data_IF_802447418575
#
_entry.id   IF_802447418575
#
_cell.length_a   1.000
_cell.length_b   1.000
_cell.length_c   1.000
_cell.angle_alpha   90.00
_cell.angle_beta   90.00
_cell.angle_gamma   90.00
#
_symmetry.space_group_name_H-M   'P 1'
#
loop_
_entity.id
_entity.type
_entity.pdbx_description
1 polymer ?
#
# COMPACT_ATOMS: atom_id res chain seq x y z
N UNK A 1 -16.67 -15.97 2.79
CA UNK A 1 -16.34 -15.16 1.91
C UNK A 1 -14.88 -14.92 2.07
N UNK A 2 -14.27 -14.98 0.97
CA UNK A 2 -13.02 -14.54 0.97
C UNK A 2 -12.29 -13.23 1.13
N UNK A 3 -11.10 -12.77 1.67
CA UNK A 3 -11.06 -11.44 2.15
C UNK A 3 -10.73 -10.74 0.66
N UNK A 4 -10.87 -11.30 -0.41
CA UNK A 4 -10.80 -10.58 -1.42
C UNK A 4 -12.51 -9.45 -2.13
N UNK A 5 -13.08 -10.06 -1.38
CA UNK A 5 -14.56 -9.35 -1.02
C UNK A 5 -15.04 -8.53 0.14
N UNK A 6 -13.83 -8.20 0.73
CA UNK A 6 -13.55 -7.21 1.86
C UNK A 6 -12.93 -5.98 1.89
N UNK A 7 -11.27 -6.19 1.28
CA UNK A 7 -10.82 -4.85 0.95
C UNK A 7 -11.46 -4.45 0.18
N UNK A 8 -11.66 -2.90 0.07
CA UNK A 8 -11.94 -1.90 -0.73
C UNK A 8 -10.57 -1.95 -1.93
N UNK A 9 -11.09 -2.07 -3.35
CA UNK A 9 -10.31 -1.83 -4.16
C UNK A 9 -9.45 -0.68 -4.81
N UNK A 10 -9.72 0.68 -4.09
CA UNK A 10 -9.27 1.74 -3.76
C UNK A 10 -9.26 2.63 -2.70
N UNK A 11 -8.02 2.74 -1.77
CA UNK A 11 -7.83 3.52 -0.74
C UNK A 11 -7.12 4.39 -0.76
N UNK A 12 -6.86 5.35 0.35
CA UNK A 12 -6.45 6.60 0.56
C UNK A 12 -4.89 6.24 1.32
N UNK A 13 -3.55 6.45 0.35
CA UNK A 13 -2.84 6.19 1.20
C UNK A 13 -2.42 7.38 1.88
N UNK A 14 -1.66 7.21 2.74
CA UNK A 14 -1.15 8.79 3.47
C UNK A 14 -0.09 8.91 4.00
N UNK A 15 1.03 8.14 3.00
CA UNK A 15 2.59 8.37 3.31
C UNK A 15 2.85 9.45 2.75
N UNK A 16 3.77 10.27 3.60
CA UNK A 16 4.30 12.02 3.40
C UNK A 16 3.11 12.70 3.26
N UNK A 17 1.98 12.51 3.66
CA UNK A 17 0.83 13.65 4.18
C UNK A 17 1.43 14.34 5.72
N UNK A 18 1.78 15.50 6.12
CA UNK A 18 1.37 16.17 7.15
C UNK A 18 -0.01 15.84 7.95
N UNK A 19 -0.03 15.99 9.34
CA UNK A 19 -1.00 15.27 10.11
C UNK A 19 -1.96 16.65 9.71
N UNK A 20 -2.01 17.38 9.48
CA UNK A 20 -3.12 18.58 8.99
C UNK A 20 -3.28 18.15 7.42
N UNK A 21 -2.41 17.65 6.54
CA UNK A 21 -2.72 16.83 5.33
C UNK A 21 -3.76 15.75 5.20
N UNK A 22 -2.85 14.97 6.45
CA UNK A 22 -3.66 13.24 6.59
C UNK A 22 -5.55 13.72 7.18
N UNK A 23 -5.62 14.35 8.06
CA UNK A 23 -6.98 14.91 8.45
C UNK A 23 -8.04 15.25 7.16
N UNK A 24 -7.17 16.60 6.61
CA UNK A 24 -8.28 16.99 5.30
C UNK A 24 -8.35 16.04 4.26
N UNK A 25 -7.58 15.46 3.72
CA UNK A 25 -7.50 14.15 2.30
C UNK A 25 -8.12 12.87 3.13
N UNK A 26 -8.18 12.62 4.50
CA UNK A 26 -9.18 11.19 4.62
C UNK A 26 -10.17 11.91 5.05
N UNK A 27 -10.53 12.91 5.33
CA UNK A 27 -12.40 13.71 5.25
C UNK A 27 -12.66 13.74 4.11
N UNK A 28 -12.01 14.29 3.02
CA UNK A 28 -12.72 14.43 1.14
C UNK A 28 -12.47 13.31 1.25
N UNK A 29 -11.42 12.42 1.01
CA UNK A 29 -11.69 10.87 0.10
C UNK A 29 -13.17 10.06 1.07
N UNK A 30 -13.14 10.12 2.39
CA UNK A 30 -14.88 9.54 2.65
C UNK A 30 -15.79 10.15 2.26
N UNK A 31 -16.03 11.16 1.95
CA UNK A 31 -16.75 12.48 1.62
C UNK A 31 -17.09 11.93 -0.03
N UNK A 32 -15.90 11.58 -0.94
CA UNK A 32 -16.22 11.64 -2.24
C UNK A 32 -16.65 9.89 -2.49
N UNK A 33 -16.53 9.08 -1.36
CA UNK A 33 -16.62 7.46 -1.13
C UNK A 33 -15.42 6.50 -1.46
N UNK A 34 -14.16 6.72 -0.92
CA UNK A 34 -13.87 5.97 -0.22
C UNK A 34 -14.15 5.38 1.11
N UNK A 35 -13.37 3.91 1.23
CA UNK A 35 -13.64 3.12 2.69
C UNK A 35 -12.38 2.49 2.74
N UNK A 36 -11.29 2.74 2.19
CA UNK A 36 -10.17 2.55 2.43
C UNK A 36 -8.99 3.21 3.39
N UNK A 37 -8.80 3.59 4.16
CA UNK A 37 -7.68 4.43 4.48
C UNK A 37 -6.44 3.71 5.12
N UNK A 38 -4.96 4.41 4.41
CA UNK A 38 -4.01 3.34 4.60
C UNK A 38 -3.40 4.57 5.17
N UNK A 39 -2.70 3.95 6.55
CA UNK A 39 -1.35 4.82 7.16
C UNK A 39 -0.27 3.93 7.79
N UNK A 40 0.50 4.51 8.67
CA UNK A 40 1.52 3.32 9.41
C UNK A 40 1.97 4.23 10.99
N UNK A 41 2.41 3.72 11.79
CA UNK A 41 3.05 4.37 12.84
C UNK A 41 4.38 5.25 12.44
N UNK A 42 5.12 5.23 11.38
CA UNK A 42 6.05 6.17 11.10
C UNK A 42 6.28 6.88 10.28
N UNK A 43 4.68 7.06 9.74
CA UNK A 43 4.02 8.08 8.74
C UNK A 43 3.96 9.45 9.80
N UNK A 44 3.66 9.18 10.98
CA UNK A 44 3.60 10.16 12.55
C UNK A 44 2.32 10.92 12.04
N UNK A 45 1.07 10.47 11.34
CA UNK A 45 -0.10 11.14 10.84
C UNK A 45 -1.13 10.52 11.44
N UNK A 46 -0.90 9.25 12.05
CA UNK A 46 -2.42 8.93 12.86
C UNK A 46 -3.11 9.98 13.26
N UNK A 47 -2.87 10.73 14.02
CA UNK A 47 -3.84 11.76 14.46
C UNK A 47 -4.78 12.51 13.79
N UNK A 48 -3.81 12.59 12.79
CA UNK A 48 -4.50 13.35 11.54
C UNK A 48 -5.54 12.52 10.81
N UNK A 49 -5.07 11.32 10.53
CA UNK A 49 -6.48 10.52 9.92
C UNK A 49 -7.40 10.37 10.94
N UNK A 50 -7.49 10.41 12.47
CA UNK A 50 -8.12 9.78 13.41
C UNK A 50 -9.38 11.33 13.59
N UNK A 51 -8.84 12.57 13.59
CA UNK A 51 -9.64 13.40 12.94
C UNK A 51 -10.52 13.61 12.08
N UNK A 52 -9.68 13.00 10.64
CA UNK A 52 -10.61 13.11 9.40
C UNK A 52 -11.38 11.68 9.40
N UNK A 53 -11.63 10.67 10.19
CA UNK A 53 -12.47 9.34 10.22
C UNK A 53 -13.36 10.42 11.14
N UNK A 54 -13.11 10.57 12.18
CA UNK A 54 -13.94 11.49 13.58
C UNK A 54 -14.95 12.58 13.18
N UNK A 55 -14.15 13.62 12.04
CA UNK A 55 -15.34 14.55 11.33
C UNK A 55 -16.01 14.03 10.64
N UNK A 56 -16.10 12.75 9.66
CA UNK A 56 -16.93 11.89 9.26
C UNK A 56 -17.83 11.14 9.62
N UNK A 57 -17.58 10.71 10.41
CA UNK A 57 -18.49 9.62 11.95
C UNK A 57 -19.51 10.84 12.03
N UNK A 58 -18.98 11.90 13.08
CA UNK A 58 -19.58 13.37 13.27
C UNK A 58 -20.84 13.90 12.60
N UNK A 59 -20.61 14.29 11.23
CA UNK A 59 -21.36 14.85 10.12
C UNK A 59 -22.32 13.53 9.48
N UNK A 60 -21.85 12.69 10.00
CA UNK A 60 -22.86 11.08 9.47
C UNK A 60 -22.89 10.63 8.00
N UNK A 61 -21.30 10.64 7.43
CA UNK A 61 -20.99 10.63 6.17
C UNK A 61 -21.06 9.19 6.13
N UNK A 62 -20.48 8.35 7.25
CA UNK A 62 -19.99 6.75 7.35
C UNK A 62 -20.47 6.46 8.66
N UNK A 63 -20.19 5.07 8.87
CA UNK A 63 -19.81 4.56 10.16
C UNK A 63 -18.75 3.79 10.35
N UNK A 64 -18.38 3.63 11.28
CA UNK A 64 -17.22 3.09 11.89
C UNK A 64 -17.25 1.47 10.41
N UNK A 65 -17.62 0.82 10.83
CA UNK A 65 -18.11 -0.35 10.17
C UNK A 65 -17.97 -0.42 8.72
N UNK A 66 -18.53 0.70 7.83
CA UNK A 66 -18.35 0.77 6.75
C UNK A 66 -16.92 1.32 6.27
N UNK A 67 -16.22 1.44 7.06
CA UNK A 67 -14.08 2.13 7.12
C UNK A 67 -13.95 0.59 7.38
N UNK A 68 -12.37 0.59 6.11
CA UNK A 68 -11.42 0.20 6.20
C UNK A 68 -9.98 0.48 6.43
N UNK A 69 -9.51 0.53 7.61
CA UNK A 69 -8.10 0.73 8.05
C UNK A 69 -7.49 0.18 8.51
N UNK A 70 -6.29 0.71 7.71
CA UNK A 70 -4.92 -0.19 7.50
C UNK A 70 -4.38 0.66 8.66
N UNK A 71 -3.19 0.03 9.62
CA UNK A 71 -1.38 1.21 9.64
C UNK A 71 -0.80 -0.38 10.24
N UNK A 72 0.52 -0.07 10.18
CA UNK A 72 1.47 -0.59 9.73
C UNK A 72 2.47 -0.47 11.38
N UNK A 73 3.20 -1.61 11.46
CA UNK A 73 4.09 -1.41 12.63
C UNK A 73 5.48 -1.28 12.01
N UNK A 74 6.13 -0.65 12.03
CA UNK A 74 8.03 -0.43 11.59
C UNK A 74 8.17 -1.90 12.43
N UNK A 75 9.02 -2.94 11.58
CA UNK A 75 9.65 -4.08 12.48
C UNK A 75 11.18 -4.08 13.34
N UNK A 76 11.60 -2.77 13.15
CA UNK A 76 13.08 -2.31 13.53
C UNK A 76 13.85 -2.70 12.33
N UNK A 77 15.53 -2.29 12.52
CA UNK A 77 16.45 -2.42 11.84
C UNK A 77 17.37 -2.08 11.86
N UNK A 78 18.32 -3.03 12.05
CA UNK A 78 19.63 -2.68 12.74
C UNK A 78 20.70 -1.94 12.17
N UNK A 79 20.53 -1.93 11.12
CA UNK A 79 21.65 -1.02 9.98
C UNK A 79 21.01 0.24 10.14
N UNK A 80 20.06 0.23 10.84
CA UNK A 80 19.95 1.80 11.06
C UNK A 80 20.15 2.59 12.39
N UNK A 81 20.22 1.50 13.40
CA UNK A 81 20.29 1.58 14.31
C UNK A 81 19.07 1.38 15.43
N UNK A 82 18.43 0.68 14.86
CA UNK A 82 16.89 0.41 15.34
C UNK A 82 16.72 -1.08 15.77
N UNK A 83 16.71 -1.18 17.43
CA UNK A 83 16.19 -2.73 17.58
C UNK A 83 15.44 -3.18 16.90
N UNK A 84 15.73 -4.33 16.71
CA UNK A 84 14.34 -4.94 16.04
C UNK A 84 13.06 -5.57 17.26
N UNK A 85 11.64 -5.35 16.90
CA UNK A 85 10.73 -5.12 17.78
C UNK A 85 10.44 -6.91 18.16
N UNK A 86 10.57 -7.22 19.55
CA UNK A 86 9.70 -8.13 20.00
C UNK A 86 8.25 -8.38 19.81
N UNK A 87 8.05 -10.05 20.20
CA UNK A 87 6.45 -10.07 20.55
C UNK A 87 5.69 -8.70 20.80
N UNK A 88 6.53 -8.84 22.10
CA UNK A 88 5.71 -7.50 23.16
C UNK A 88 5.78 -6.11 22.89
N UNK A 89 6.63 -5.94 21.93
CA UNK A 89 7.15 -4.79 21.13
C UNK A 89 5.75 -4.19 20.13
N UNK A 90 5.39 -5.32 19.66
CA UNK A 90 4.61 -5.25 18.33
C UNK A 90 3.01 -4.99 19.06
N UNK A 91 2.75 -6.18 19.82
CA UNK A 91 1.78 -5.84 20.95
C UNK A 91 1.36 -3.87 21.31
N UNK A 92 2.37 -3.88 22.06
CA UNK A 92 2.49 -2.53 22.36
C UNK A 92 2.55 -1.03 21.50
N UNK A 93 2.97 -1.66 19.98
CA UNK A 93 2.92 -0.70 18.95
C UNK A 93 1.75 -0.62 18.67
N UNK A 94 0.73 -1.97 18.52
CA UNK A 94 -0.47 -1.55 18.12
C UNK A 94 -1.41 -0.67 19.13
N UNK A 95 -1.30 -0.75 20.53
CA UNK A 95 -1.89 -0.27 20.90
C UNK A 95 -1.88 1.56 20.74
N UNK A 96 -0.71 1.38 21.20
CA UNK A 96 0.31 3.19 20.97
C UNK A 96 -0.51 3.46 19.37
N UNK A 97 -0.95 3.14 18.13
CA UNK A 97 -1.60 3.20 17.16
C UNK A 97 -2.98 3.81 17.30
N UNK A 98 -3.30 2.27 18.00
CA UNK A 98 -5.14 2.42 18.44
C UNK A 98 -5.43 3.89 18.83
N UNK A 99 -4.39 4.24 19.90
CA UNK A 99 -5.06 5.30 21.29
C UNK A 99 -4.62 7.21 19.88
N UNK A 100 -3.70 6.72 19.11
CA UNK A 100 -3.62 7.66 18.06
C UNK A 100 -4.64 7.75 17.15
N UNK A 101 -4.77 6.46 16.41
CA UNK A 101 -6.41 6.33 15.64
C UNK A 101 -7.60 6.81 16.28
N UNK A 102 -7.14 6.88 17.45
CA UNK A 102 -9.05 7.03 18.52
C UNK A 102 -9.90 5.80 17.79
N UNK A 103 -9.32 4.62 17.86
CA UNK A 103 -9.93 3.43 17.43
C UNK A 103 -9.90 2.25 18.69
N UNK A 104 -10.65 1.30 18.63
CA UNK A 104 -10.90 0.48 19.57
C UNK A 104 -9.84 -1.01 18.28
N UNK A 105 -10.38 -0.87 17.73
CA UNK A 105 -9.78 -2.10 16.23
C UNK A 105 -9.48 -1.02 14.56
N UNK A 106 -8.23 -2.20 14.47
CA UNK A 106 -7.94 -1.45 12.88
C UNK A 106 -8.39 -2.87 12.18
N UNK A 107 -9.27 -2.44 10.84
CA UNK A 107 -9.41 -3.75 10.22
C UNK A 107 -8.34 -4.55 9.29
N UNK A 108 -6.70 -4.15 9.31
CA UNK A 108 -5.96 -4.66 8.63
C UNK A 108 -4.53 -4.25 9.45
N UNK A 109 -3.78 -4.94 10.13
CA UNK A 109 -2.43 -4.49 10.75
C UNK A 109 -1.14 -5.30 9.90
N UNK A 110 0.02 -4.67 9.66
CA UNK A 110 0.90 -5.11 8.61
C UNK A 110 2.57 -5.10 9.24
N UNK A 111 3.12 -5.83 9.02
CA UNK A 111 4.42 -5.43 9.19
C UNK A 111 5.22 -5.37 8.07
N UNK A 112 5.71 -3.82 8.59
CA UNK A 112 5.99 -2.77 7.71
C UNK A 112 6.80 -3.36 6.11
N UNK A 113 8.19 -4.11 6.72
CA UNK A 113 8.97 -4.79 5.78
C UNK A 113 9.78 -6.07 6.51
N UNK A 114 10.22 -6.38 6.23
CA UNK A 114 11.12 -7.69 6.39
C UNK A 114 12.60 -8.10 7.19
N UNK A 115 12.64 -6.59 7.34
CA UNK A 115 14.32 -5.87 8.00
C UNK A 115 14.39 -6.86 9.30
N UNK A 116 13.54 -7.27 10.08
CA UNK A 116 13.63 -7.90 11.10
C UNK A 116 13.67 -9.40 11.17
N UNK A 117 14.99 -9.62 10.94
CA UNK A 117 15.10 -11.02 10.55
C UNK A 117 15.23 -11.85 11.58
N UNK A 118 16.09 -11.59 12.60
CA UNK A 118 15.83 -12.11 13.39
C UNK A 118 14.88 -12.39 14.51
N UNK A 119 13.52 -11.79 14.24
CA UNK A 119 12.50 -11.84 15.03
C UNK A 119 10.73 -11.60 13.91
N UNK A 120 11.49 -11.91 12.60
CA UNK A 120 10.24 -11.97 11.79
C UNK A 120 8.89 -12.96 12.29
N UNK A 121 9.31 -13.87 12.74
CA UNK A 121 8.50 -15.36 13.04
C UNK A 121 7.84 -15.05 14.87
N UNK A 122 9.14 -14.06 15.75
CA UNK A 122 8.15 -13.85 16.81
C UNK A 122 6.93 -12.49 16.17
N UNK A 123 7.60 -11.94 15.58
CA UNK A 123 6.42 -10.56 15.40
C UNK A 123 4.83 -10.78 14.44
N UNK A 124 5.26 -11.94 13.74
CA UNK A 124 4.30 -12.12 12.71
C UNK A 124 3.32 -13.11 14.07
N UNK A 125 3.72 -13.72 15.04
CA UNK A 125 2.81 -14.84 15.83
C UNK A 125 2.57 -13.65 17.18
N UNK A 126 2.70 -12.43 17.19
CA UNK A 126 1.94 -10.80 17.68
C UNK A 126 1.35 -10.54 16.40
N UNK A 127 1.04 -10.73 15.52
CA UNK A 127 -0.24 -10.16 14.83
C UNK A 127 -1.33 -11.12 14.53
N UNK A 128 -0.92 -12.71 14.60
CA UNK A 128 -1.84 -13.79 14.15
C UNK A 128 -2.54 -13.57 16.54
N UNK A 129 -2.12 -13.41 16.84
CA UNK A 129 -2.66 -13.09 18.99
C UNK A 129 -3.49 -11.89 18.54
N UNK A 130 -3.13 -10.55 18.19
CA UNK A 130 -3.89 -9.29 17.63
C UNK A 130 -5.14 -9.77 17.11
N UNK A 131 -5.03 -10.46 15.94
CA UNK A 131 -6.49 -11.21 15.22
C UNK A 131 -7.33 -11.73 16.61
N UNK A 132 -6.46 -12.71 16.87
CA UNK A 132 -7.42 -13.50 17.69
C UNK A 132 -7.85 -12.86 19.27
N UNK A 133 -7.60 -12.09 19.87
CA UNK A 133 -8.19 -11.02 20.76
C UNK A 133 -9.15 -9.70 20.18
N UNK A 134 -9.27 -9.89 18.49
CA UNK A 134 -10.17 -9.13 17.93
C UNK A 134 -9.48 -7.25 17.65
N UNK A 135 -8.23 -7.04 18.18
CA UNK A 135 -7.65 -6.12 17.81
C UNK A 135 -7.67 -5.46 16.30
N UNK A 136 -7.42 -6.68 16.00
CA UNK A 136 -7.31 -6.44 14.39
C UNK A 136 -8.17 -7.75 13.32
N UNK A 137 -8.75 -7.20 12.40
CA UNK A 137 -10.06 -8.06 11.76
C UNK A 137 -8.92 -9.15 10.50
N UNK A 138 -7.69 -8.84 9.85
CA UNK A 138 -6.94 -9.09 9.00
C UNK A 138 -5.31 -8.88 9.84
N UNK A 139 -4.36 -9.65 9.50
CA UNK A 139 -3.26 -10.02 9.61
C UNK A 139 -1.86 -9.57 8.28
N UNK A 140 -1.24 -8.53 8.36
CA UNK A 140 -0.49 -8.82 7.27
C UNK A 140 0.77 -8.58 7.17
N UNK A 141 1.88 -8.02 6.10
CA UNK A 141 2.51 -8.36 5.72
C UNK A 141 3.06 -7.18 4.66
N UNK A 142 4.19 -6.42 4.92
CA UNK A 142 4.37 -5.68 3.43
C UNK A 142 5.82 -5.55 3.18
N UNK A 143 5.73 -5.42 1.75
CA UNK A 143 7.40 -5.89 1.38
C UNK A 143 8.32 -7.52 1.86
N UNK A 144 7.36 -7.74 1.83
CA UNK A 144 8.12 -9.56 2.13
C UNK A 144 8.12 -10.46 0.47
N UNK A 145 9.22 -11.07 0.31
CA UNK A 145 9.24 -11.69 -1.07
C UNK A 145 9.02 -13.10 -0.46
N UNK A 146 9.13 -14.11 -1.52
CA UNK A 146 8.82 -15.21 -1.49
C UNK A 146 9.55 -15.99 -0.03
N UNK A 147 11.11 -15.92 -0.13
CA UNK A 147 11.72 -16.53 1.48
C UNK A 147 11.31 -16.22 2.40
N UNK A 148 10.51 -14.86 2.45
CA UNK A 148 10.37 -14.58 3.98
C UNK A 148 8.94 -15.24 4.38
N UNK A 149 7.78 -15.37 3.15
CA UNK A 149 6.95 -15.88 3.18
C UNK A 149 6.77 -17.17 3.64
N UNK A 150 7.87 -18.12 3.30
CA UNK A 150 7.93 -19.58 3.36
C UNK A 150 8.86 -19.64 4.52
N UNK A 151 9.15 -18.97 5.92
CA UNK A 151 9.87 -19.02 6.86
C UNK A 151 8.37 -18.93 8.06
N UNK A 152 7.27 -18.70 7.34
CA UNK A 152 5.99 -18.78 8.26
C UNK A 152 5.35 -19.95 7.59
N UNK A 153 5.52 -20.75 6.67
CA UNK A 153 4.86 -22.13 6.29
C UNK A 153 6.30 -23.01 6.77
N UNK A 154 7.11 -22.43 7.31
CA UNK A 154 8.88 -23.58 7.67
C UNK A 154 8.21 -23.79 9.76
N UNK A 155 7.22 -22.61 10.12
CA UNK A 155 6.89 -22.36 11.05
C UNK A 155 5.80 -22.70 12.26
N UNK A 156 5.24 -23.64 10.88
CA UNK A 156 3.62 -23.88 10.67
C UNK A 156 2.51 -22.93 11.00
N UNK A 157 2.65 -21.81 10.71
CA UNK A 157 1.79 -20.70 11.08
C UNK A 157 1.10 -20.31 9.67
N UNK A 158 -0.11 -19.85 9.46
CA UNK A 158 -0.96 -19.32 9.17
C UNK A 158 -0.29 -18.50 7.90
N UNK A 159 -0.83 -18.60 6.80
CA UNK A 159 0.10 -17.04 5.59
C UNK A 159 -0.74 -16.24 6.11
N UNK A 160 -0.19 -14.79 5.65
CA UNK A 160 -0.87 -13.55 5.92
C UNK A 160 -1.96 -13.55 4.76
N UNK A 161 -3.02 -12.45 5.38
CA UNK A 161 -4.49 -12.29 4.40
C UNK A 161 -4.18 -11.40 3.52
N UNK A 162 -2.88 -10.59 4.16
CA UNK A 162 -2.13 -9.66 2.51
C UNK A 162 -0.90 -9.62 2.62
N UNK A 163 -0.12 -9.14 0.74
CA UNK A 163 1.24 -8.52 1.36
C UNK A 163 0.89 -7.20 0.47
N UNK A 164 1.28 -6.16 1.25
CA UNK A 164 1.27 -4.79 0.17
C UNK A 164 2.61 -4.60 -0.17
N UNK A 165 2.96 -4.43 -1.50
CA UNK A 165 3.54 -4.28 -2.31
C UNK A 165 3.95 -3.04 -3.12
N UNK A 166 5.08 -2.77 -3.33
CA UNK A 166 5.49 -1.94 -4.68
C UNK A 166 5.09 -2.34 -6.15
N UNK A 167 3.99 -2.32 -6.88
CA UNK A 167 3.84 -2.91 -7.80
C UNK A 167 2.96 -1.71 -8.67
N UNK A 168 3.41 -2.17 -10.08
CA UNK A 168 2.99 -0.82 -10.97
C UNK A 168 3.59 -1.53 -12.31
N UNK A 169 3.76 -1.17 -13.71
CA UNK A 169 3.23 -1.47 -14.85
C UNK A 169 5.48 -1.75 -15.19
N UNK A 170 6.15 -0.74 -14.07
CA UNK A 170 7.39 -0.89 -13.88
C UNK A 170 8.29 -2.04 -13.33
N UNK A 171 7.24 -2.36 -12.41
CA UNK A 171 7.99 -3.39 -11.31
C UNK A 171 6.45 -4.36 -10.71
N UNK A 172 6.17 -5.34 -11.65
CA UNK A 172 5.41 -6.23 -11.89
C UNK A 172 5.38 -7.28 -11.01
N UNK A 173 6.54 -8.18 -10.39
CA UNK A 173 6.59 -9.35 -9.70
C UNK A 173 6.39 -10.14 -10.16
N UNK A 174 6.33 -10.47 -10.88
CA UNK A 174 5.50 -11.78 -11.66
C UNK A 174 5.35 -12.67 -10.95
N UNK A 175 7.03 -13.07 -10.49
CA UNK A 175 6.92 -14.80 -9.76
C UNK A 175 6.32 -14.33 -8.05
N UNK A 176 6.29 -13.17 -7.38
CA UNK A 176 6.06 -13.13 -6.20
C UNK A 176 4.41 -12.64 -5.96
N UNK A 177 3.94 -11.77 -7.44
CA UNK A 177 2.19 -11.67 -7.61
C UNK A 177 2.21 -13.60 -7.71
N UNK A 178 2.53 -14.49 -8.44
CA UNK A 178 1.24 -15.67 -9.03
C UNK A 178 2.14 -16.24 -7.63
N UNK A 179 3.18 -16.67 -6.48
CA UNK A 179 2.54 -17.29 -5.81
C UNK A 179 1.86 -16.48 -4.85
N UNK A 180 1.65 -15.09 -4.32
CA UNK A 180 0.44 -14.95 -3.66
C UNK A 180 -0.73 -14.98 -3.90
N UNK A 181 -1.27 -14.99 -5.44
CA UNK A 181 -2.62 -16.10 -5.40
C UNK A 181 -2.51 -17.39 -5.40
N UNK A 182 -1.91 -17.93 -5.90
CA UNK A 182 -1.41 -19.31 -5.57
C UNK A 182 -1.81 -19.54 -3.98
N UNK A 183 -1.16 -18.72 -3.14
CA UNK A 183 -1.85 -19.01 -1.27
C UNK A 183 -2.94 -18.52 -1.39
N UNK A 184 -4.00 -17.68 -1.88
CA UNK A 184 -5.03 -16.37 -1.42
C UNK A 184 -4.62 -16.14 -0.71
N UNK A 185 -3.19 -15.14 -0.37
CA UNK A 185 -2.76 -13.89 -0.19
C UNK A 185 -3.24 -12.64 -0.92
N UNK A 186 -4.02 -11.90 -0.49
CA UNK A 186 -4.24 -10.71 -1.29
C UNK A 186 -3.16 -9.61 -1.73
N UNK A 187 -2.84 -9.10 -2.75
CA UNK A 187 -2.30 -8.06 -3.23
C UNK A 187 -3.12 -6.84 -3.09
N UNK A 188 -1.95 -6.09 -2.43
CA UNK A 188 -2.42 -4.40 -2.19
C UNK A 188 -1.12 -3.76 -3.11
N UNK A 189 -1.51 -3.13 -3.36
CA UNK A 189 -0.06 -2.18 -4.59
C UNK A 189 -0.19 -0.82 -3.98
N UNK A 190 0.93 -0.78 -3.51
CA UNK A 190 1.55 0.87 -3.33
C UNK A 190 2.45 1.64 -4.33
N UNK A 191 2.71 2.70 -4.66
CA UNK A 191 3.44 3.43 -5.33
C UNK A 191 2.91 2.94 -7.37
N UNK A 192 1.31 3.07 -6.93
CA UNK A 192 0.90 2.64 -8.55
C UNK A 192 1.44 3.60 -9.42
N UNK A 193 1.13 5.01 -9.07
CA UNK A 193 1.60 5.89 -10.38
C UNK A 193 3.53 5.72 -10.76
N UNK A 194 4.39 5.14 -9.59
CA UNK A 194 5.24 5.71 -10.04
C UNK A 194 6.09 5.81 -11.51
N UNK A 195 5.36 5.53 -12.43
CA UNK A 195 5.91 5.45 -13.86
C UNK A 195 5.80 6.88 -14.44
N UNK A 196 5.01 7.99 -13.55
CA UNK A 196 4.51 9.40 -13.77
C UNK A 196 5.33 10.21 -13.04
N UNK A 197 5.66 9.91 -11.99
CA UNK A 197 6.29 10.19 -10.45
C UNK A 197 7.98 10.71 -10.63
N UNK A 198 7.92 11.99 -10.63
CA UNK A 198 9.64 12.56 -10.48
C UNK A 198 10.14 12.88 -8.56
N UNK A 199 8.79 12.67 -7.98
CA UNK A 199 9.14 13.45 -6.22
C UNK A 199 10.12 12.51 -5.26
N UNK A 200 10.75 11.63 -5.93
CA UNK A 200 11.87 10.81 -5.19
C UNK A 200 13.19 11.58 -5.66
N UNK A 201 13.31 12.48 -6.65
CA UNK A 201 14.29 13.14 -6.88
C UNK A 201 14.97 13.38 -6.23
N UNK A 202 16.13 12.74 -5.43
CA UNK A 202 17.30 14.03 -4.57
C UNK A 202 18.10 14.71 -4.98
N UNK A 203 17.95 15.68 -5.14
CA UNK A 203 18.79 17.03 -5.85
C UNK A 203 20.40 16.60 -5.89
N UNK A 204 20.82 15.95 -6.89
CA UNK A 204 22.15 15.44 -7.49
C UNK A 204 22.10 14.06 -7.13
N UNK A 205 21.21 13.31 -6.91
CA UNK A 205 21.28 11.65 -7.39
C UNK A 205 20.23 11.42 -8.60
N UNK A 206 20.49 11.22 -9.99
CA UNK A 206 19.61 10.50 -10.57
C UNK A 206 20.26 8.99 -10.71
N UNK A 207 19.06 8.07 -10.62
CA UNK A 207 19.41 6.93 -10.85
C UNK A 207 19.15 6.77 -12.45
N UNK A 208 19.13 5.13 -12.96
CA UNK A 208 18.79 5.20 -14.38
C UNK A 208 17.49 4.97 -14.10
N UNK A 209 16.32 4.61 -13.18
CA UNK A 209 15.37 4.56 -12.65
C UNK A 209 14.64 5.93 -13.24
N UNK A 210 15.50 6.78 -12.40
CA UNK A 210 15.05 8.46 -11.95
C UNK A 210 15.11 8.80 -13.56
N UNK A 211 15.96 8.87 -14.66
CA UNK A 211 16.30 9.12 -16.16
C UNK A 211 14.91 8.33 -16.78
N UNK A 212 14.86 7.00 -16.60
CA UNK A 212 13.41 6.63 -17.05
C UNK A 212 12.34 7.05 -16.95
N UNK A 213 11.92 7.55 -15.84
CA UNK A 213 10.63 8.35 -14.89
C UNK A 213 10.75 9.60 -15.90
N UNK A 214 11.97 10.12 -15.91
CA UNK A 214 11.65 11.51 -16.33
C UNK A 214 11.34 11.47 -17.60
N UNK A 215 12.46 10.79 -18.73
CA UNK A 215 12.04 10.62 -20.16
C UNK A 215 10.68 10.21 -20.04
N UNK A 216 9.93 9.07 -19.90
CA UNK A 216 8.46 9.04 -19.59
C UNK A 216 7.70 9.79 -19.66
N UNK A 217 7.75 10.99 -18.61
CA UNK A 217 7.08 11.83 -18.27
C UNK A 217 7.15 12.74 -19.19
N UNK A 218 8.33 12.87 -20.17
CA UNK A 218 8.14 14.08 -21.10
C UNK A 218 7.88 13.84 -22.56
N UNK A 219 7.90 12.75 -22.84
CA UNK A 219 7.40 11.55 -24.21
C UNK A 219 5.96 11.60 -24.37
N UNK A 220 6.40 12.43 -26.05
CA UNK A 220 4.37 12.27 -26.50
C UNK A 220 4.35 10.73 -27.00
N UNK A 221 5.70 10.09 -27.20
CA UNK A 221 5.44 8.45 -27.47
C UNK A 221 5.04 7.82 -26.28
N UNK A 222 4.77 8.06 -24.97
CA UNK A 222 5.07 7.18 -23.88
C UNK A 222 3.66 6.30 -24.26
N UNK A 223 3.88 4.88 -23.89
CA UNK A 223 2.54 4.23 -23.94
C UNK A 223 1.46 4.41 -23.01
N UNK A 224 1.61 5.14 -22.07
CA UNK A 224 0.42 5.28 -20.89
C UNK A 224 -0.26 7.16 -21.06
N UNK A 225 0.76 7.34 -22.20
CA UNK A 225 0.18 8.92 -22.72
C UNK A 225 -0.58 8.70 -24.07
N UNK A 226 -0.13 7.42 -25.06
CA UNK A 226 -0.76 6.61 -25.86
C UNK A 226 -2.35 6.16 -25.41
N UNK A 227 -2.21 5.54 -24.05
CA UNK A 227 -3.55 4.83 -24.14
C UNK A 227 -4.31 6.03 -23.52
N UNK A 228 -3.73 6.74 -22.36
CA UNK A 228 -4.45 8.02 -21.93
C UNK A 228 -5.33 8.39 -23.02
N UNK A 229 -4.70 8.70 -23.95
CA UNK A 229 -5.95 9.62 -25.30
C UNK A 229 -6.78 8.70 -26.19
N UNK A 230 -6.56 7.45 -26.07
CA UNK A 230 -6.88 6.18 -27.21
C UNK A 230 -8.71 6.15 -26.01
N UNK A 231 -8.56 5.90 -24.51
CA UNK A 231 -9.38 6.04 -23.74
C UNK A 231 -9.85 7.57 -23.14
N UNK A 232 -9.21 8.41 -23.84
CA UNK A 232 -9.66 9.77 -23.50
C UNK A 232 -9.79 9.90 -21.49
N UNK A 233 -9.03 9.56 -21.20
CA UNK A 233 -8.50 9.62 -19.55
C UNK A 233 -7.11 10.60 -19.27
N UNK A 234 -6.29 10.29 -18.07
CA UNK A 234 -5.40 10.55 -17.62
C UNK A 234 -4.57 9.37 -17.69
N UNK A 235 -3.39 9.46 -17.90
CA UNK A 235 -1.81 8.56 -17.47
C UNK A 235 -2.48 7.57 -16.16
N UNK A 236 -2.18 8.59 -15.05
CA UNK A 236 -2.99 8.17 -14.27
C UNK A 236 -3.77 7.53 -13.60
N UNK A 237 -4.93 7.73 -14.52
CA UNK A 237 -5.71 6.46 -14.26
C UNK A 237 -5.50 4.95 -15.19
N UNK A 238 -4.64 5.14 -16.51
CA UNK A 238 -4.44 4.22 -17.32
C UNK A 238 -3.62 2.84 -16.24
N UNK A 239 -3.16 3.72 -15.25
CA UNK A 239 -2.11 3.08 -14.50
C UNK A 239 -2.69 2.48 -13.06
N UNK A 240 -3.59 3.48 -12.72
CA UNK A 240 -4.67 2.52 -11.59
C UNK A 240 -5.62 1.23 -12.29
N UNK A 241 -5.71 1.95 -12.97
CA UNK A 241 -6.71 1.10 -13.91
C UNK A 241 -6.39 -0.10 -14.33
N UNK A 242 -5.28 -0.83 -14.61
CA UNK A 242 -4.31 -1.69 -14.53
C UNK A 242 -4.22 -2.66 -13.77
N UNK A 243 -3.92 -1.74 -13.07
CA UNK A 243 -3.85 -3.00 -11.09
C UNK A 243 -5.33 -3.05 -10.57
N UNK A 244 -6.16 -2.07 -10.74
CA UNK A 244 -7.37 -2.97 -10.13
C UNK A 244 -8.49 -4.04 -11.36
N UNK A 245 -8.08 -3.86 -13.01
CA UNK A 245 -8.48 -4.91 -13.48
C UNK A 245 -7.33 -6.39 -13.60
N UNK A 246 -6.52 -6.29 -12.88
CA UNK A 246 -5.50 -7.86 -12.30
C UNK A 246 -6.43 -7.79 -10.47
N UNK A 247 -7.20 -7.32 -10.36
CA UNK A 247 -8.17 -7.44 -8.90
C UNK A 247 -6.67 -7.20 -7.71
N UNK A 248 -5.79 -6.26 -8.35
CA UNK A 248 -5.00 -5.58 -7.23
C UNK A 248 -5.81 -4.75 -5.92
N UNK A 249 -5.75 -4.36 -4.80
CA UNK A 249 -6.22 -2.76 -4.39
C UNK A 249 -5.08 -1.68 -4.78
N UNK A 250 -5.43 -0.76 -4.59
CA UNK A 250 -4.61 0.37 -4.72
C UNK A 250 -4.82 1.58 -3.87
N UNK A 251 -3.14 1.73 -3.40
CA UNK A 251 -3.31 3.68 -2.39
C UNK A 251 -2.79 4.36 -2.80
N UNK A 252 -3.41 5.13 -4.21
CA UNK A 252 -3.05 6.21 -4.74
C UNK A 252 -2.78 7.58 -3.70
N UNK A 253 -1.85 7.97 -3.38
CA UNK A 253 -1.30 9.29 -2.09
C UNK A 253 -1.80 10.46 -3.35
N UNK A 254 -2.61 11.83 -2.66
CA UNK A 254 -2.72 13.10 -3.03
C UNK A 254 -2.98 13.96 -2.17
N UNK A 255 -2.65 14.84 -2.09
CA UNK A 255 -3.36 16.31 -1.31
C UNK A 255 -3.91 17.19 -2.36
N UNK A 256 -4.25 16.79 -3.56
CA UNK A 256 -5.07 17.43 -3.85
C UNK A 256 -6.49 16.85 -4.22
N UNK A 257 -8.15 17.34 -3.67
CA UNK A 257 -9.13 17.02 -3.48
C UNK A 257 -9.56 16.63 -5.06
N UNK A 258 -9.15 17.69 -6.28
CA UNK A 258 -9.73 17.10 -7.19
C UNK A 258 -8.71 15.65 -8.09
N UNK A 259 -7.78 15.42 -7.08
CA UNK A 259 -7.36 14.47 -7.66
C UNK A 259 -7.94 13.17 -6.84
N UNK A 260 -8.50 13.21 -5.77
CA UNK A 260 -8.80 12.33 -5.38
C UNK A 260 -10.32 11.95 -5.69
N UNK A 261 -11.22 13.02 -6.54
CA UNK A 261 -12.33 11.99 -7.78
C UNK A 261 -11.43 11.65 -8.87
N UNK A 262 -10.27 12.24 -9.37
CA UNK A 262 -10.01 11.13 -10.54
C UNK A 262 -9.36 10.27 -10.50
N UNK A 263 -8.96 9.64 -9.22
CA UNK A 263 -8.20 8.51 -8.24
C UNK A 263 -8.99 7.46 -8.30
N UNK A 264 -10.34 7.82 -7.85
CA UNK A 264 -11.75 7.05 -7.79
C UNK A 264 -12.52 6.41 -8.57
N UNK A 265 -12.75 7.70 -9.45
CA UNK A 265 -13.72 7.33 -10.51
C UNK A 265 -12.97 6.51 -11.90
N UNK A 266 -13.54 5.60 -12.38
CA UNK A 266 -13.03 4.52 -13.35
C UNK A 266 -14.22 4.43 -14.18
N UNK A 267 -14.58 4.90 -15.81
CA UNK A 267 -15.75 4.65 -16.64
C UNK A 267 -15.00 3.96 -17.55
N UNK A 268 -14.11 3.21 -17.46
CA UNK A 268 -13.34 2.54 -19.07
C UNK A 268 -13.05 1.43 -18.53
N UNK A 269 -12.66 0.85 -19.28
CA UNK A 269 -12.22 -0.52 -19.10
C UNK A 269 -11.03 -0.65 -20.45
N UNK A 270 -9.58 -1.08 -19.94
CA UNK A 270 -8.33 -1.29 -20.67
C UNK A 270 -8.39 -3.05 -21.55
N UNK A 271 -8.23 -3.04 -22.91
CA UNK A 271 -8.59 -4.13 -23.75
C UNK A 271 -7.29 -4.55 -23.15
N UNK A 272 -7.64 -6.09 -23.62
CA UNK A 272 -6.23 -7.27 -23.43
C UNK A 272 -5.28 -6.80 -24.18
N UNK A 273 -5.73 -6.00 -25.64
CA UNK A 273 -4.12 -6.36 -26.43
C UNK A 273 -3.54 -5.16 -25.63
N UNK A 274 -3.58 -4.30 -25.13
CA UNK A 274 -3.53 -3.01 -24.52
C UNK A 274 -3.19 -3.88 -22.88
N UNK A 275 -3.62 -4.15 -22.53
CA UNK A 275 -2.94 -5.17 -21.04
C UNK A 275 -1.82 -5.56 -21.43
N UNK A 276 -2.04 -6.26 -22.92
CA UNK A 276 -0.49 -7.29 -22.92
C UNK A 276 0.52 -6.00 -23.22
N UNK A 277 0.76 -4.80 -23.71
CA UNK A 277 1.59 -4.43 -24.09
C UNK A 277 2.36 -3.20 -22.78
N UNK A 278 1.50 -3.42 -21.64
CA UNK A 278 1.56 -3.07 -20.60
C UNK A 278 2.29 -3.34 -19.99
N UNK A 279 2.12 -5.30 -19.82
CA UNK A 279 3.09 -6.42 -19.49
C UNK A 279 4.00 -6.30 -20.24
N UNK A 280 4.27 -6.14 -21.00
CA UNK A 280 5.83 -5.66 -21.49
C UNK A 280 6.77 -4.46 -20.89
N UNK A 281 6.28 -3.28 -20.22
CA UNK A 281 6.80 -2.18 -19.55
C UNK A 281 7.33 -2.90 -18.66
N UNK A 282 7.55 -4.06 -18.08
CA UNK A 282 8.11 -4.69 -16.99
C UNK A 282 9.66 -4.46 -16.63
N UNK A 283 10.47 -3.62 -15.82
CA UNK A 283 11.86 -3.34 -16.01
C UNK A 283 12.31 -3.93 -14.68
N UNK A 284 11.56 -5.26 -13.96
CA UNK A 284 12.13 -5.67 -12.78
C UNK A 284 12.22 -4.89 -11.74
N UNK A 285 12.27 -5.11 -10.55
CA UNK A 285 12.94 -5.01 -9.34
C UNK A 285 11.88 -3.60 -8.77
N UNK A 286 11.83 -3.10 -7.04
CA UNK A 286 11.08 -2.04 -6.45
C UNK A 286 12.19 -0.76 -6.80
N UNK A 287 11.44 0.51 -6.89
CA UNK A 287 12.32 1.99 -7.40
C UNK A 287 12.18 2.85 -5.96
N UNK A 288 11.06 2.63 -4.99
CA UNK A 288 10.40 3.56 -4.37
C UNK A 288 11.10 3.77 -2.81
N UNK A 289 11.79 3.02 -2.94
CA UNK A 289 12.47 3.10 -1.30
C UNK A 289 13.87 3.35 -1.77
N UNK A 290 14.32 4.45 -1.01
CA UNK A 290 15.72 5.34 -0.93
C UNK A 290 16.66 3.83 -0.51
N UNK A 291 16.87 3.33 0.01
CA UNK A 291 17.82 2.42 0.87
C UNK A 291 17.47 1.18 -0.07
N UNK A 292 16.80 0.84 -1.29
CA UNK A 292 17.28 -0.24 -2.55
C UNK A 292 15.44 -0.94 -2.21
N UNK A 293 15.81 -1.93 -2.52
CA UNK A 293 14.32 -2.81 -3.09
C UNK A 293 14.26 -3.69 -1.85
N UNK A 294 13.02 -3.41 -1.13
CA UNK A 294 12.61 -3.86 0.30
C UNK A 294 12.46 -5.42 0.00
N UNK A 295 12.31 -5.94 -1.27
CA UNK A 295 11.73 -7.55 -1.48
C UNK A 295 13.46 -8.26 -1.44
N UNK A 296 14.77 -7.25 -1.28
CA UNK A 296 15.81 -7.94 -1.99
C UNK A 296 16.26 -7.84 -0.07
N UNK A 297 15.89 -7.86 0.83
CA UNK A 297 16.33 -7.43 2.06
C UNK A 297 16.84 -9.16 2.20
N UNK A 298 17.50 -10.40 3.30
CA UNK A 298 18.10 -11.40 3.43
C UNK A 298 17.12 -11.87 4.68
#
# INVERSE_FOLDING_TARGET
MTIHSKIPGIGLGTYMMSPEEAEEMTYEAIKIGYRHIDTAEVYRNEQGVAKGIERSLSEGLVTRSELFITTKVFPGNEMWGQSQKTFDDVMESLDNSLKRLKLEYVDLYLIHSAHADKTRIEQWKALLELKSNGKITYAGVANWNIKHLQEINDADLPLPDTNQIELHPWAQQPELVKYLQDNNVHIIAYSSLVPLSTWRKKDGENSLKTQDMENEGSSEESLFKILANKYNVKESQILLQWALQLKYAILPKTIKISRLHENFHFSFVIEEEDMLLIENENKGGGITWEWGDPLLVE
#
